data_IF_915544626727
#
_entry.id   IF_915544626727
#
_cell.length_a   1.000
_cell.length_b   1.000
_cell.length_c   1.000
_cell.angle_alpha   90.00
_cell.angle_beta   90.00
_cell.angle_gamma   90.00
#
_symmetry.space_group_name_H-M   'P 1'
#
loop_
_entity.id
_entity.type
_entity.pdbx_description
1 polymer ?
#
# COMPACT_ATOMS: atom_id res chain seq x y z
N UNK A 1 -32.68 -43.29 22.17
CA UNK A 1 -32.94 -41.61 22.51
C UNK A 1 -31.87 -40.69 21.70
N UNK A 2 -31.69 -40.70 20.82
CA UNK A 2 -30.85 -39.73 19.60
C UNK A 2 -31.15 -38.06 20.10
N UNK A 3 -30.89 -37.20 20.96
CA UNK A 3 -31.19 -36.09 21.09
C UNK A 3 -30.64 -35.18 19.49
N UNK A 4 -31.42 -34.94 18.70
CA UNK A 4 -31.24 -33.69 17.73
C UNK A 4 -30.93 -32.71 18.72
N UNK A 5 -29.87 -32.03 18.64
CA UNK A 5 -29.48 -30.86 18.46
C UNK A 5 -30.58 -29.76 17.94
N UNK A 6 -31.36 -29.12 18.62
CA UNK A 6 -31.71 -28.36 17.61
C UNK A 6 -30.59 -26.99 17.12
N UNK A 7 -30.82 -26.63 15.66
CA UNK A 7 -30.09 -25.51 15.61
C UNK A 7 -30.47 -24.26 15.86
N UNK A 8 -29.69 -23.52 16.20
CA UNK A 8 -29.78 -22.30 16.79
C UNK A 8 -29.91 -20.83 15.66
N UNK A 9 -31.28 -21.33 15.69
CA UNK A 9 -31.24 -19.71 14.71
C UNK A 9 -30.11 -18.54 14.34
N UNK A 10 -30.05 -18.33 15.41
CA UNK A 10 -29.15 -17.27 15.62
C UNK A 10 -27.77 -17.38 15.47
N UNK A 11 -26.99 -18.44 15.78
CA UNK A 11 -26.01 -19.19 15.52
C UNK A 11 -26.31 -19.30 13.85
N UNK A 12 -26.85 -20.01 13.06
CA UNK A 12 -26.94 -19.75 11.95
C UNK A 12 -27.03 -19.02 11.24
N UNK A 13 -27.21 -17.78 11.18
CA UNK A 13 -27.29 -15.76 11.40
C UNK A 13 -25.52 -15.53 11.34
N UNK A 14 -25.36 -15.89 12.31
CA UNK A 14 -24.18 -15.55 12.75
C UNK A 14 -22.78 -16.53 11.61
N UNK A 15 -22.99 -17.34 10.83
CA UNK A 15 -21.99 -18.37 10.93
C UNK A 15 -22.23 -17.71 9.26
N UNK A 16 -23.62 -17.60 8.47
CA UNK A 16 -23.19 -16.80 7.27
C UNK A 16 -22.87 -15.59 7.10
N UNK A 17 -22.78 -14.88 8.37
CA UNK A 17 -22.03 -13.30 8.10
C UNK A 17 -21.22 -13.51 7.91
N UNK A 18 -20.76 -14.46 8.79
CA UNK A 18 -18.64 -15.03 8.72
C UNK A 18 -18.58 -15.00 7.70
N UNK A 19 -18.67 -15.87 7.10
CA UNK A 19 -19.06 -16.40 5.36
C UNK A 19 -18.74 -15.40 4.81
N UNK A 20 -20.14 -14.25 4.63
CA UNK A 20 -20.06 -13.45 3.58
C UNK A 20 -18.87 -12.90 3.98
N UNK A 21 -18.30 -12.13 5.24
CA UNK A 21 -16.92 -11.46 5.52
C UNK A 21 -15.81 -12.50 5.34
N UNK A 22 -15.72 -13.43 5.33
CA UNK A 22 -14.73 -14.25 4.92
C UNK A 22 -14.52 -14.29 3.06
N UNK A 23 -15.77 -14.81 2.49
CA UNK A 23 -15.71 -14.57 0.50
C UNK A 23 -15.09 -13.12 0.14
N UNK A 24 -15.40 -12.38 0.88
CA UNK A 24 -15.62 -10.85 1.03
C UNK A 24 -14.01 -10.27 0.64
N UNK A 25 -13.54 -10.91 1.97
CA UNK A 25 -11.87 -10.78 2.29
C UNK A 25 -10.60 -11.50 1.38
N UNK A 26 -11.49 -12.90 1.15
CA UNK A 26 -10.26 -13.47 0.14
C UNK A 26 -10.51 -13.07 -1.30
N UNK A 27 -11.78 -11.49 -1.88
CA UNK A 27 -11.52 -11.22 -3.13
C UNK A 27 -11.33 -9.70 -3.09
N UNK A 28 -10.86 -8.99 -1.80
CA UNK A 28 -9.99 -8.23 -1.87
C UNK A 28 -8.54 -8.31 -2.01
N UNK A 29 -7.87 -9.77 -1.18
CA UNK A 29 -6.68 -10.57 -1.18
C UNK A 29 -6.64 -10.53 -3.56
N UNK A 30 -7.52 -10.88 -3.98
CA UNK A 30 -7.53 -11.40 -5.41
C UNK A 30 -7.27 -10.14 -5.81
N UNK A 31 -7.94 -8.70 -6.29
CA UNK A 31 -7.72 -7.66 -6.25
C UNK A 31 -6.49 -7.05 -6.41
N UNK A 32 -5.95 -6.77 -5.02
CA UNK A 32 -4.19 -6.71 -4.56
C UNK A 32 -3.56 -7.51 -5.47
N UNK A 33 -3.62 -9.04 -5.58
CA UNK A 33 -2.22 -9.71 -5.90
C UNK A 33 -2.35 -9.67 -7.53
N UNK A 34 -3.86 -9.12 -8.26
CA UNK A 34 -3.83 -8.96 -9.77
C UNK A 34 -2.76 -7.38 -9.65
N UNK A 35 -2.40 -6.45 -9.03
CA UNK A 35 -1.99 -5.54 -9.02
C UNK A 35 -0.36 -5.32 -9.40
N UNK A 36 0.50 -6.52 -9.05
CA UNK A 36 1.56 -7.31 -9.17
C UNK A 36 1.63 -7.83 -9.72
N UNK A 37 2.03 -8.33 -11.30
CA UNK A 37 2.34 -8.87 -12.30
C UNK A 37 3.34 -9.70 -11.54
N UNK A 38 3.25 -10.54 -10.60
CA UNK A 38 3.96 -12.38 -10.73
C UNK A 38 3.52 -12.90 -9.72
N UNK A 39 3.19 -14.42 -10.40
CA UNK A 39 3.04 -15.70 -9.84
C UNK A 39 3.77 -15.53 -8.16
N UNK A 40 2.75 -16.59 -7.86
CA UNK A 40 2.69 -18.03 -7.16
C UNK A 40 1.49 -18.76 -6.19
N UNK A 41 1.41 -19.46 -6.04
CA UNK A 41 0.53 -20.30 -5.55
C UNK A 41 0.54 -20.30 -3.78
N UNK A 42 -1.24 -20.23 -3.72
CA UNK A 42 -1.63 -21.01 -2.28
C UNK A 42 -1.07 -19.98 -0.47
N UNK A 43 -0.67 -19.21 -1.23
CA UNK A 43 -1.05 -18.30 0.80
C UNK A 43 -1.00 -16.34 0.90
N UNK A 44 -2.28 -16.57 0.18
CA UNK A 44 -2.75 -15.38 -0.72
C UNK A 44 -2.83 -13.94 0.30
N UNK A 45 -2.62 -13.99 1.43
CA UNK A 45 -2.87 -13.27 2.53
C UNK A 45 -1.89 -12.96 3.45
N UNK A 46 -0.76 -13.31 3.44
CA UNK A 46 0.40 -13.08 3.76
C UNK A 46 1.08 -12.16 2.97
N UNK A 47 0.78 -12.93 1.24
CA UNK A 47 1.08 -11.73 0.45
C UNK A 47 0.61 -10.35 0.47
N UNK A 48 -0.88 -9.87 0.86
CA UNK A 48 -1.67 -9.01 1.10
C UNK A 48 -0.96 -8.14 2.22
N UNK A 49 -0.40 -8.67 3.17
CA UNK A 49 -0.21 -7.70 4.54
C UNK A 49 1.52 -7.24 3.68
N UNK A 50 1.74 -8.35 3.50
CA UNK A 50 3.71 -8.27 2.71
C UNK A 50 3.46 -6.93 1.64
N UNK A 51 2.35 -6.99 0.67
CA UNK A 51 2.70 -6.27 -0.32
C UNK A 51 2.21 -4.56 0.25
N UNK A 52 1.12 -4.41 1.38
CA UNK A 52 0.83 -3.04 1.57
C UNK A 52 2.15 -2.89 2.49
N UNK A 53 2.96 -3.68 3.30
CA UNK A 53 4.25 -3.39 4.06
C UNK A 53 5.16 -2.76 2.51
N UNK A 54 5.47 -3.71 1.15
CA UNK A 54 6.44 -3.63 0.55
C UNK A 54 5.97 -2.06 0.02
N UNK A 55 4.77 -1.76 -0.12
CA UNK A 55 4.55 -0.10 -0.47
C UNK A 55 5.00 0.45 0.28
N UNK A 56 4.36 0.49 1.31
CA UNK A 56 4.88 1.49 2.45
C UNK A 56 6.38 1.88 2.72
N UNK A 57 7.43 0.35 2.55
CA UNK A 57 8.40 0.51 2.73
C UNK A 57 9.09 1.18 1.02
N UNK A 58 8.54 1.54 0.18
CA UNK A 58 8.54 1.54 -1.10
C UNK A 58 8.39 3.15 -0.98
N UNK A 59 7.54 3.53 -0.70
CA UNK A 59 6.74 4.97 -0.13
C UNK A 59 8.12 5.89 0.32
N UNK A 60 8.26 5.09 1.28
CA UNK A 60 9.14 5.92 2.58
C UNK A 60 10.50 5.87 2.01
N UNK A 61 11.47 5.09 1.36
CA UNK A 61 12.42 4.66 0.23
C UNK A 61 12.51 6.00 -0.44
N UNK A 62 11.54 6.03 -1.98
CA UNK A 62 11.20 7.71 -2.26
C UNK A 62 10.52 8.58 -1.57
N UNK A 63 10.62 9.05 -0.19
CA UNK A 63 10.74 9.90 0.43
C UNK A 63 11.50 10.49 0.59
N UNK A 64 12.59 9.35 1.49
CA UNK A 64 14.13 9.63 1.85
C UNK A 64 14.56 10.72 0.42
N UNK A 65 14.47 9.89 -0.64
CA UNK A 65 14.98 10.68 -2.04
C UNK A 65 14.89 11.56 -2.30
N UNK A 66 13.53 12.10 -2.32
CA UNK A 66 13.04 13.57 -2.53
C UNK A 66 13.51 14.40 -1.51
N UNK A 67 13.72 13.98 -0.26
CA UNK A 67 14.54 14.95 0.84
C UNK A 67 16.29 15.42 0.58
N UNK A 68 16.45 13.92 0.64
CA UNK A 68 18.01 14.16 0.05
C UNK A 68 17.96 14.41 -1.26
N UNK A 69 17.33 14.69 -2.12
CA UNK A 69 17.39 16.08 -3.34
C UNK A 69 17.22 17.38 -2.78
N UNK A 70 16.20 17.07 -2.26
CA UNK A 70 15.71 18.37 -1.68
C UNK A 70 16.88 19.09 -0.97
N UNK A 71 17.61 18.94 -0.04
CA UNK A 71 18.78 19.18 0.54
C UNK A 71 19.67 19.28 -0.22
N UNK A 72 20.08 18.51 -1.29
CA UNK A 72 21.32 18.52 -1.66
C UNK A 72 20.86 20.04 -2.90
N UNK A 73 19.55 20.17 -3.18
CA UNK A 73 19.36 21.38 -3.52
C UNK A 73 19.92 22.82 -3.08
N UNK A 74 19.03 22.46 -1.22
CA UNK A 74 19.68 23.45 -0.74
C UNK A 74 21.15 24.22 -0.36
N UNK A 75 22.00 22.95 -0.64
CA UNK A 75 23.15 22.82 -0.32
C UNK A 75 23.90 24.23 -1.64
N UNK A 76 23.51 23.59 -2.87
CA UNK A 76 23.92 24.02 -4.24
C UNK A 76 23.57 26.00 -4.25
N UNK A 77 21.78 25.95 -3.57
CA UNK A 77 21.81 27.20 -3.54
C UNK A 77 22.56 27.87 -2.97
N UNK A 78 22.50 27.61 -1.27
CA UNK A 78 23.48 28.34 -0.26
C UNK A 78 25.03 28.41 -1.25
N UNK A 79 25.50 27.94 -1.88
CA UNK A 79 27.07 27.80 -2.82
C UNK A 79 26.53 29.54 -3.27
N UNK A 80 25.71 29.35 -4.21
CA UNK A 80 25.27 30.15 -5.30
C UNK A 80 24.73 31.47 -4.48
N UNK A 81 24.61 31.65 -3.65
CA UNK A 81 23.95 33.16 -2.99
C UNK A 81 25.29 33.78 -2.03
N UNK A 82 26.54 32.67 -1.67
CA UNK A 82 27.90 33.44 -1.49
C UNK A 82 28.55 33.80 -2.67
N UNK A 83 28.29 33.36 -3.62
CA UNK A 83 29.13 33.65 -5.62
C UNK A 83 28.58 34.59 -6.02
N UNK A 84 27.40 35.13 -5.53
CA UNK A 84 26.53 36.17 -6.54
C UNK A 84 27.05 37.46 -5.85
N UNK A 85 27.32 38.28 -7.23
CA UNK A 85 27.70 39.41 -7.69
C UNK A 85 26.84 40.45 -7.83
N UNK A 86 25.50 39.96 -8.17
CA UNK A 86 24.25 40.65 -8.51
C UNK A 86 23.21 41.05 -7.54
N UNK A 87 23.21 41.60 -6.72
CA UNK A 87 22.07 41.87 -5.76
C UNK A 87 20.49 41.66 -5.53
N UNK A 88 19.79 41.70 -7.40
CA UNK A 88 18.40 41.76 -7.61
C UNK A 88 18.45 40.09 -7.83
N UNK A 89 19.26 39.44 -8.22
CA UNK A 89 19.00 37.43 -8.21
C UNK A 89 18.59 37.15 -6.79
N UNK A 90 19.44 38.12 -5.82
CA UNK A 90 18.96 37.15 -4.28
C UNK A 90 17.50 36.88 -4.11
N UNK A 91 16.48 37.29 -4.63
CA UNK A 91 15.42 36.80 -4.20
C UNK A 91 14.71 35.93 -4.83
N UNK A 92 15.45 35.67 -5.91
CA UNK A 92 14.99 33.67 -6.50
C UNK A 92 15.46 32.67 -5.52
N UNK A 93 17.05 32.95 -5.29
CA UNK A 93 17.77 32.25 -4.42
C UNK A 93 16.74 32.01 -2.90
N UNK A 94 16.34 33.23 -2.72
CA UNK A 94 15.56 33.36 -0.74
C UNK A 94 13.74 32.04 -1.18
N UNK A 95 13.36 32.85 -2.72
CA UNK A 95 12.57 31.49 -3.06
C UNK A 95 12.51 29.65 -3.14
N UNK A 96 13.83 29.55 -3.74
CA UNK A 96 14.53 28.82 -3.74
C UNK A 96 14.45 27.76 -2.07
N UNK A 97 14.99 28.22 -1.42
CA UNK A 97 14.95 28.08 0.32
C UNK A 97 13.67 28.06 0.78
N UNK A 98 12.62 29.08 -0.06
CA UNK A 98 11.42 28.88 0.30
C UNK A 98 10.49 27.47 0.26
N UNK A 99 10.74 27.13 -1.05
CA UNK A 99 9.93 26.13 -1.89
C UNK A 99 10.74 24.68 -1.18
N UNK A 100 12.21 24.86 -1.21
CA UNK A 100 12.80 23.35 -0.89
C UNK A 100 12.25 23.16 0.80
N UNK A 101 12.26 24.38 1.50
CA UNK A 101 11.45 23.90 2.83
C UNK A 101 10.15 23.31 3.27
N UNK A 102 9.38 24.04 2.28
CA UNK A 102 7.77 23.74 2.26
C UNK A 102 8.08 22.21 1.50
N UNK A 103 8.83 21.30 1.02
CA UNK A 103 8.91 20.11 0.55
C UNK A 103 9.75 19.15 1.55
N UNK A 104 10.72 19.64 2.43
CA UNK A 104 11.41 18.62 3.61
C UNK A 104 9.63 18.73 4.59
N UNK A 105 8.92 19.92 4.83
CA UNK A 105 7.94 19.94 5.58
C UNK A 105 6.61 18.87 5.25
N UNK A 106 6.44 18.80 3.76
CA UNK A 106 5.26 18.46 3.66
C UNK A 106 5.54 16.36 3.39
N UNK A 107 7.38 16.55 3.23
CA UNK A 107 7.42 14.91 3.44
C UNK A 107 7.34 14.72 4.76
N UNK A 108 7.65 15.40 5.77
CA UNK A 108 7.93 15.17 7.01
C UNK A 108 6.50 14.85 7.82
N UNK A 109 5.57 15.09 7.06
CA UNK A 109 3.93 14.75 7.22
C UNK A 109 3.79 13.24 6.67
N UNK A 110 4.20 12.49 5.89
CA UNK A 110 4.02 11.71 4.93
C UNK A 110 4.58 10.75 5.99
N UNK A 111 5.60 10.90 7.43
CA UNK A 111 5.98 9.82 7.55
C UNK A 111 4.03 9.15 8.56
N UNK A 112 3.77 10.33 9.24
CA UNK A 112 2.40 10.28 10.02
C UNK A 112 1.56 9.05 9.01
N UNK A 113 1.92 9.17 7.30
CA UNK A 113 0.82 8.43 6.58
C UNK A 113 1.63 6.88 6.47
N UNK A 114 2.91 6.83 6.96
CA UNK A 114 3.39 5.34 7.08
C UNK A 114 3.47 4.89 8.15
N UNK A 115 3.18 5.63 9.41
CA UNK A 115 2.83 5.16 11.01
C UNK A 115 0.95 4.50 11.02
N UNK A 116 0.60 5.38 9.69
CA UNK A 116 -1.25 5.28 9.65
C UNK A 116 -1.02 3.28 9.22
N UNK A 117 -0.71 3.54 7.71
CA UNK A 117 -0.37 2.18 7.43
C UNK A 117 -0.05 0.97 7.59
N UNK A 118 0.65 1.25 8.24
CA UNK A 118 1.54 0.11 9.33
C UNK A 118 0.24 -0.76 10.23
N UNK A 119 -0.09 0.28 10.66
CA UNK A 119 -1.23 0.16 11.81
C UNK A 119 -2.50 -0.30 10.52
N UNK A 120 -2.82 -0.23 9.57
CA UNK A 120 -3.69 -0.91 8.70
C UNK A 120 -3.05 -2.51 8.76
N UNK A 121 -1.97 -2.65 7.83
CA UNK A 121 -1.28 -3.81 7.68
C UNK A 121 -1.79 -4.71 8.93
N UNK A 122 -1.29 -4.10 10.40
CA UNK A 122 -1.30 -4.71 11.13
C UNK A 122 -3.22 -5.57 11.80
N UNK A 123 -3.71 -4.98 11.44
CA UNK A 123 -5.57 -4.85 11.69
C UNK A 123 -5.23 -5.74 10.63
N UNK A 124 -5.22 -6.28 9.23
CA UNK A 124 -5.77 -6.59 8.13
C UNK A 124 -4.86 -8.41 8.71
N UNK A 125 -4.01 -8.50 9.46
CA UNK A 125 -3.03 -9.62 9.89
C UNK A 125 -3.82 -9.96 10.87
N UNK A 126 -4.41 -9.27 12.03
CA UNK A 126 -5.64 -10.05 13.04
C UNK A 126 -6.95 -10.20 12.43
N UNK A 127 -7.29 -9.65 11.65
CA UNK A 127 -8.94 -10.25 10.73
C UNK A 127 -8.15 -11.57 10.12
N UNK A 128 -7.25 -11.65 9.23
CA UNK A 128 -7.03 -12.66 8.87
C UNK A 128 -7.24 -13.95 10.24
N UNK A 129 -5.65 -13.96 11.00
CA UNK A 129 -5.56 -14.85 12.01
C UNK A 129 -7.26 -15.20 12.15
N UNK A 130 -8.25 -14.83 12.80
CA UNK A 130 -9.43 -14.72 13.12
C UNK A 130 -10.29 -15.24 12.08
N UNK A 131 -10.39 -14.77 10.77
CA UNK A 131 -11.16 -15.38 9.62
C UNK A 131 -10.50 -17.13 9.72
N UNK A 132 -9.33 -17.10 9.63
CA UNK A 132 -8.97 -18.57 9.79
C UNK A 132 -9.06 -19.56 10.49
N UNK A 133 -8.94 -18.76 11.93
CA UNK A 133 -9.52 -19.97 13.40
C UNK A 133 -11.11 -20.09 12.82
N UNK A 134 -11.95 -19.11 12.46
CA UNK A 134 -13.40 -19.56 12.31
C UNK A 134 -13.56 -20.60 11.21
N UNK A 135 -12.61 -20.47 9.91
CA UNK A 135 -12.99 -21.42 9.10
C UNK A 135 -12.29 -22.19 9.26
N UNK A 136 -11.63 -22.63 10.24
CA UNK A 136 -11.13 -23.82 10.95
C UNK A 136 -12.28 -24.76 11.30
N UNK A 137 -12.89 -23.88 12.42
CA UNK A 137 -14.07 -24.50 13.44
C UNK A 137 -15.28 -24.65 12.73
N UNK A 138 -15.76 -24.08 11.64
CA UNK A 138 -16.93 -24.21 10.91
C UNK A 138 -16.30 -25.09 9.88
N UNK A 139 -15.32 -26.02 9.13
CA UNK A 139 -15.14 -26.88 8.62
C UNK A 139 -15.48 -26.34 7.42
N UNK A 140 -14.09 -26.65 6.62
CA UNK A 140 -14.43 -26.47 4.77
C UNK A 140 -15.65 -26.81 4.05
N UNK A 141 -16.04 -28.31 4.53
CA UNK A 141 -17.52 -29.02 3.79
C UNK A 141 -18.52 -27.72 3.83
N UNK A 142 -18.84 -27.18 5.01
CA UNK A 142 -19.68 -26.34 5.52
C UNK A 142 -19.87 -24.64 4.60
N UNK A 143 -18.32 -24.38 4.96
CA UNK A 143 -18.14 -23.16 4.28
C UNK A 143 -18.51 -23.36 2.72
N UNK A 144 -18.35 -24.17 1.70
CA UNK A 144 -18.51 -24.76 0.79
C UNK A 144 -20.11 -25.19 0.06
N UNK A 145 -20.15 -25.52 1.11
CA UNK A 145 -22.13 -25.66 1.10
C UNK A 145 -22.97 -24.61 0.89
N UNK A 146 -22.23 -23.59 1.58
CA UNK A 146 -23.08 -22.15 1.73
C UNK A 146 -22.75 -21.32 0.62
N UNK A 147 -24.05 -21.24 -0.09
CA UNK A 147 -23.66 -20.76 -1.42
C UNK A 147 -23.96 -19.01 -0.90
N UNK A 148 -23.03 -18.11 -0.71
CA UNK A 148 -22.95 -17.06 -0.27
C UNK A 148 -22.78 -15.89 -1.44
N UNK A 149 -23.44 -15.25 -2.20
CA UNK A 149 -22.54 -14.29 -3.18
C UNK A 149 -22.05 -13.16 -2.24
N UNK A 150 -20.92 -13.18 -2.47
CA UNK A 150 -19.89 -12.54 -2.06
C UNK A 150 -20.32 -10.38 -2.85
N UNK A 151 -20.55 -9.86 -1.88
CA UNK A 151 -20.47 -8.26 -2.85
C UNK A 151 -19.98 -7.97 -3.17
N UNK A 152 -19.93 -7.31 -4.25
CA UNK A 152 -18.77 -7.23 -5.45
C UNK A 152 -18.40 -5.61 -5.27
N UNK A 153 -16.93 -5.65 -4.92
CA UNK A 153 -15.93 -4.51 -5.48
C UNK A 153 -15.87 -4.14 -6.51
N UNK A 154 -16.84 -2.96 -6.54
CA UNK A 154 -15.85 -1.97 -7.48
C UNK A 154 -14.70 -1.43 -7.46
N UNK A 155 -13.75 -1.86 -8.38
CA UNK A 155 -12.55 -1.45 -8.75
C UNK A 155 -12.52 0.45 -9.41
N UNK A 156 -11.94 1.21 -9.16
CA UNK A 156 -12.12 2.20 -9.56
C UNK A 156 -10.95 2.96 -10.85
N UNK A 157 -10.26 2.01 -10.51
CA UNK A 157 -9.00 2.08 -11.65
C UNK A 157 -8.53 1.53 -12.58
N UNK A 158 -9.69 0.72 -13.19
CA UNK A 158 -9.69 -0.45 -14.60
C UNK A 158 -8.84 0.16 -15.91
N UNK A 159 -8.57 1.41 -15.83
CA UNK A 159 -7.88 2.29 -16.84
C UNK A 159 -6.60 2.64 -16.96
N UNK A 160 -5.57 2.71 -15.23
CA UNK A 160 -4.45 3.32 -15.28
C UNK A 160 -3.53 1.81 -15.10
N UNK A 161 -2.36 1.51 -15.68
CA UNK A 161 -1.39 0.55 -15.79
C UNK A 161 -0.76 1.65 -15.01
N UNK A 162 -0.05 1.41 -13.97
CA UNK A 162 0.71 2.26 -12.91
C UNK A 162 2.02 1.25 -12.39
N UNK A 163 2.83 1.79 -13.72
CA UNK A 163 4.14 0.55 -12.99
C UNK A 163 5.32 1.86 -12.39
N UNK A 164 5.46 1.31 -11.30
CA UNK A 164 6.08 1.71 -10.34
C UNK A 164 7.20 1.00 -10.09
N UNK A 165 8.53 1.85 -9.59
CA UNK A 165 9.87 0.97 -9.50
C UNK A 165 9.41 -0.19 -9.40
N UNK A 166 10.48 -1.63 -10.46
CA UNK A 166 9.99 -2.99 -9.96
C UNK A 166 11.47 -3.50 -9.50
N UNK A 167 11.33 -4.17 -8.72
CA UNK A 167 12.50 -4.61 -7.61
C UNK A 167 12.98 -5.85 -8.41
N UNK A 168 14.24 -5.42 -9.09
CA UNK A 168 14.97 -6.35 -9.84
C UNK A 168 14.85 -6.50 -11.19
N UNK A 169 14.18 -5.15 -11.52
CA UNK A 169 13.43 -5.28 -12.97
C UNK A 169 14.62 -4.46 -13.36
N UNK A 170 14.36 -4.19 -15.17
CA UNK A 170 15.20 -3.19 -15.93
C UNK A 170 14.83 -1.72 -15.64
N UNK A 171 15.70 -1.42 -14.27
CA UNK A 171 16.08 -0.27 -13.78
C UNK A 171 16.28 0.85 -14.97
N UNK A 172 15.09 1.92 -15.53
CA UNK A 172 15.63 2.99 -16.58
C UNK A 172 17.10 3.59 -15.58
N UNK A 173 18.40 3.61 -16.72
CA UNK A 173 19.14 4.15 -16.30
C UNK A 173 19.18 5.30 -16.39
N UNK A 174 19.97 6.12 -15.47
CA UNK A 174 19.95 7.38 -15.97
C UNK A 174 20.04 8.49 -17.04
N UNK A 175 20.90 7.12 -18.19
CA UNK A 175 21.10 7.76 -18.91
C UNK A 175 20.14 7.64 -20.26
N UNK A 176 19.04 6.84 -20.06
CA UNK A 176 17.61 7.04 -20.72
C UNK A 176 16.69 7.85 -19.97
N UNK A 177 17.44 8.42 -18.80
CA UNK A 177 16.19 9.36 -18.21
C UNK A 177 17.24 10.75 -19.04
N UNK A 178 18.01 11.01 -19.15
CA UNK A 178 18.79 12.23 -19.65
C UNK A 178 18.65 12.48 -20.95
N UNK A 179 18.50 11.23 -22.02
CA UNK A 179 17.77 11.37 -23.39
C UNK A 179 16.47 11.45 -23.34
N UNK A 180 15.25 11.87 -22.73
CA UNK A 180 14.63 12.57 -22.78
C UNK A 180 14.57 13.81 -22.56
N UNK A 181 15.57 14.49 -22.39
CA UNK A 181 15.99 16.05 -22.36
C UNK A 181 16.29 16.62 -23.14
N UNK A 182 17.17 16.05 -24.09
CA UNK A 182 17.83 16.47 -25.07
C UNK A 182 17.18 16.55 -26.51
#
# INVERSE_FOLDING_TARGET
MEGKIKSDPQLDAVKKEIIVLFNSFQRIKNELASIQHSSADNDLLGSVSDQLAAISDETSAATNEIMEATEGIQEVNDRLIKEIKFKGAKPNFDSINTNTNRILEACTFHDITGQRMTKIVDAITILETTLNSIATVIGKDALSAMNVEAKTIHRIDSGFELEGPQIGGSELSQADIDSLFD
#
